data_IF_990277072927
#
_entry.id   IF_990277072927
#
_cell.length_a   1.000
_cell.length_b   1.000
_cell.length_c   1.000
_cell.angle_alpha   90.00
_cell.angle_beta   90.00
_cell.angle_gamma   90.00
#
_symmetry.space_group_name_H-M   'P 1'
#
loop_
_entity.id
_entity.type
_entity.pdbx_description
1 polymer ?
#
# COMPACT_ATOMS: atom_id res chain seq x y z
N UNK A 1 2.92 16.89 -46.20
CA UNK A 1 1.76 18.23 -45.70
C UNK A 1 1.67 17.59 -44.11
N UNK A 2 2.30 17.86 -43.16
CA UNK A 2 2.37 17.54 -41.87
C UNK A 2 1.37 18.95 -40.80
N UNK A 3 1.01 18.40 -40.07
CA UNK A 3 -0.07 19.65 -39.70
C UNK A 3 -0.14 19.71 -38.16
N UNK A 4 1.09 20.19 -37.86
CA UNK A 4 1.60 21.09 -36.73
C UNK A 4 0.31 21.42 -35.57
N UNK A 5 -0.13 20.34 -34.99
CA UNK A 5 -1.50 20.69 -33.67
C UNK A 5 -0.44 21.81 -32.66
N UNK A 6 -0.28 22.72 -32.62
CA UNK A 6 -0.07 24.03 -31.28
C UNK A 6 -1.14 23.40 -30.32
N UNK A 7 -1.13 22.69 -29.49
CA UNK A 7 -1.65 22.42 -27.68
C UNK A 7 -0.78 23.10 -27.06
N UNK A 8 -1.60 24.71 -26.66
CA UNK A 8 -1.51 25.22 -25.73
C UNK A 8 -1.76 24.63 -24.11
N UNK A 9 -0.97 24.44 -23.19
CA UNK A 9 -1.40 23.83 -22.02
C UNK A 9 -1.24 24.97 -21.44
N UNK A 10 -2.97 25.85 -20.88
CA UNK A 10 -2.80 26.27 -19.55
C UNK A 10 -2.72 26.29 -18.30
N UNK A 11 -1.62 26.57 -17.78
CA UNK A 11 -1.20 25.99 -16.41
C UNK A 11 -2.25 26.35 -15.51
N UNK A 12 -2.17 24.99 -14.45
CA UNK A 12 -3.74 24.53 -13.69
C UNK A 12 -3.51 25.59 -12.90
N UNK A 13 -4.48 26.19 -12.31
CA UNK A 13 -4.97 26.87 -10.86
C UNK A 13 -3.95 26.71 -9.88
N UNK A 14 -3.46 27.69 -9.12
CA UNK A 14 -2.96 27.04 -7.99
C UNK A 14 -3.98 27.60 -7.00
N UNK A 15 -4.23 26.28 -5.90
CA UNK A 15 -5.45 25.90 -5.19
C UNK A 15 -4.16 26.57 -3.89
N UNK A 16 -5.33 27.57 -2.85
CA UNK A 16 -4.06 28.26 -2.08
C UNK A 16 -4.40 27.17 -0.58
N UNK A 17 -3.37 26.85 0.06
CA UNK A 17 -3.15 26.08 1.00
C UNK A 17 -4.03 26.55 2.11
N UNK A 18 -5.03 25.78 2.30
CA UNK A 18 -5.94 25.81 3.29
C UNK A 18 -5.38 24.84 4.31
N UNK A 19 -4.99 25.56 5.75
CA UNK A 19 -4.14 25.41 6.44
C UNK A 19 -4.99 24.57 7.66
N UNK A 20 -5.10 23.06 7.32
CA UNK A 20 -6.07 22.16 8.61
C UNK A 20 -4.89 21.81 9.93
N UNK A 21 -4.90 22.77 10.23
CA UNK A 21 -4.04 22.15 11.85
C UNK A 21 -5.12 21.38 12.63
N UNK A 22 -5.41 20.11 12.72
CA UNK A 22 -5.68 19.64 13.42
C UNK A 22 -4.75 18.61 14.11
N UNK A 23 -3.74 19.07 14.79
CA UNK A 23 -2.72 18.42 15.91
C UNK A 23 -3.54 17.17 16.57
N UNK A 24 -2.84 15.84 16.09
CA UNK A 24 -2.62 14.54 16.20
C UNK A 24 -1.74 13.83 16.96
N UNK A 25 -1.60 13.81 18.44
CA UNK A 25 -0.32 13.34 18.92
C UNK A 25 0.51 12.00 18.48
N UNK A 26 1.00 11.71 18.26
CA UNK A 26 1.93 10.18 18.50
C UNK A 26 1.66 8.89 18.43
N UNK A 27 2.32 8.03 18.03
CA UNK A 27 3.69 7.93 17.38
C UNK A 27 3.70 6.47 16.48
N UNK A 28 4.88 6.54 15.64
CA UNK A 28 5.39 4.74 15.69
C UNK A 28 5.92 5.06 14.06
N UNK A 29 7.89 5.45 14.48
CA UNK A 29 7.92 5.03 13.43
C UNK A 29 7.73 4.14 12.20
N UNK A 30 7.59 4.73 11.43
CA UNK A 30 6.98 3.62 10.14
C UNK A 30 8.41 3.58 9.30
N UNK A 31 8.89 2.39 10.07
CA UNK A 31 9.72 1.89 8.98
C UNK A 31 9.65 2.20 7.74
N UNK A 32 9.99 3.10 6.74
CA UNK A 32 9.58 3.55 5.19
C UNK A 32 10.31 2.17 4.72
N UNK A 33 9.91 0.87 4.45
CA UNK A 33 10.12 -0.15 3.87
C UNK A 33 9.63 -0.09 2.39
N UNK A 34 10.32 -0.50 1.15
CA UNK A 34 9.76 -0.59 0.35
C UNK A 34 8.16 -1.64 0.25
N UNK A 35 7.07 -1.13 -0.33
CA UNK A 35 6.09 -1.95 -0.18
C UNK A 35 6.31 -3.18 -0.54
N UNK A 36 5.35 -3.86 0.16
CA UNK A 36 6.02 -5.46 -0.41
C UNK A 36 4.02 -5.81 -0.68
N UNK A 37 4.04 -6.44 -2.10
CA UNK A 37 2.97 -6.55 -3.17
C UNK A 37 2.41 -7.94 -2.67
N UNK A 38 1.08 -8.40 -2.04
CA UNK A 38 1.01 -9.66 -1.55
C UNK A 38 -0.58 -10.02 -2.47
N UNK A 39 -0.37 -10.83 -3.24
CA UNK A 39 -1.69 -11.51 -3.64
C UNK A 39 -2.20 -12.87 -3.16
N UNK A 40 -3.22 -12.54 -3.09
CA UNK A 40 -4.09 -14.04 -2.55
C UNK A 40 -5.19 -13.95 -3.10
N UNK A 41 -6.12 -15.02 -3.18
CA UNK A 41 -7.59 -15.90 -3.68
C UNK A 41 -8.69 -15.38 -2.18
N UNK A 42 -9.07 -14.57 -2.75
CA UNK A 42 -10.82 -13.64 -1.52
C UNK A 42 -11.60 -14.05 -2.03
N UNK A 43 -12.76 -14.42 -1.39
CA UNK A 43 -13.88 -14.88 -1.69
C UNK A 43 -15.05 -13.57 -2.46
N UNK A 44 -15.49 -14.17 -3.29
CA UNK A 44 -16.21 -12.77 -3.91
C UNK A 44 -17.21 -11.94 -3.13
N UNK A 45 -17.91 -12.50 -1.91
CA UNK A 45 -18.78 -12.09 -1.25
C UNK A 45 -18.22 -10.87 -0.61
N UNK A 46 -16.99 -11.34 0.34
CA UNK A 46 -16.07 -10.90 0.97
C UNK A 46 -15.93 -9.61 0.28
N UNK A 47 -15.34 -9.86 -0.79
CA UNK A 47 -14.86 -8.76 -1.76
C UNK A 47 -15.75 -7.68 -2.20
N UNK A 48 -16.93 -8.05 -2.53
CA UNK A 48 -17.91 -7.23 -2.69
C UNK A 48 -18.24 -6.38 -1.64
N UNK A 49 -18.77 -6.69 -0.08
CA UNK A 49 -18.69 -6.30 1.07
C UNK A 49 -18.07 -4.87 1.34
N UNK A 50 -16.38 -5.65 0.74
CA UNK A 50 -15.32 -4.90 1.22
C UNK A 50 -15.55 -3.27 0.12
N UNK A 51 -15.89 -3.63 -0.82
CA UNK A 51 -15.49 -2.57 -1.67
C UNK A 51 -16.41 -1.51 -1.61
N UNK A 52 -18.12 -2.14 -0.93
CA UNK A 52 -18.94 -1.36 -0.47
C UNK A 52 -18.68 -0.63 0.25
N UNK A 53 -18.21 -0.92 1.72
CA UNK A 53 -18.08 -0.62 2.91
C UNK A 53 -16.79 0.48 2.78
N UNK A 54 -15.99 0.35 1.83
CA UNK A 54 -14.95 1.72 0.88
C UNK A 54 -15.52 2.54 0.68
N UNK A 55 -16.16 2.31 -0.25
CA UNK A 55 -17.06 3.29 -0.74
C UNK A 55 -18.08 4.26 -0.17
N UNK A 56 -18.80 4.11 1.01
CA UNK A 56 -18.96 4.64 1.81
C UNK A 56 -18.51 5.25 3.09
N UNK A 57 -17.86 4.86 3.69
CA UNK A 57 -16.95 5.19 4.62
C UNK A 57 -15.25 6.16 3.89
N UNK A 58 -15.34 5.74 2.50
CA UNK A 58 -14.48 7.14 1.70
C UNK A 58 -12.96 5.74 2.21
N UNK A 59 -13.22 4.51 2.43
CA UNK A 59 -11.65 4.48 2.82
C UNK A 59 -11.05 3.20 1.67
N UNK A 60 -9.39 2.85 1.58
CA UNK A 60 -9.11 2.12 0.38
C UNK A 60 -9.17 0.69 0.75
N UNK A 61 -9.34 -0.20 0.02
CA UNK A 61 -9.10 -1.51 0.03
C UNK A 61 -7.74 -2.10 0.72
N UNK A 62 -7.10 -1.44 0.71
CA UNK A 62 -5.72 -1.48 1.17
C UNK A 62 -5.78 -0.96 2.84
N UNK A 63 -6.39 0.06 3.16
CA UNK A 63 -6.39 0.47 4.74
C UNK A 63 -7.25 -0.68 5.48
N UNK A 64 -8.90 -0.74 4.70
CA UNK A 64 -9.56 -1.51 5.29
C UNK A 64 -8.85 -2.98 5.57
N UNK A 65 -7.95 -3.91 4.50
CA UNK A 65 -6.94 -5.06 5.24
C UNK A 65 -6.20 -5.04 6.11
N UNK A 66 -5.29 -3.76 5.93
CA UNK A 66 -4.18 -3.05 6.82
C UNK A 66 -4.63 -2.95 8.39
N UNK A 67 -5.73 -2.53 8.74
CA UNK A 67 -6.80 -2.27 9.90
C UNK A 67 -6.78 -3.32 10.59
N UNK A 68 -7.33 -4.62 9.76
CA UNK A 68 -7.98 -5.60 10.09
C UNK A 68 -7.14 -6.34 10.21
N UNK A 69 -5.85 -7.34 9.28
CA UNK A 69 -4.77 -7.56 10.32
C UNK A 69 -4.18 -6.75 11.38
N UNK A 70 -4.05 -5.65 11.76
CA UNK A 70 -3.41 -4.89 12.61
C UNK A 70 -4.68 -5.57 14.21
N UNK A 71 -6.25 -5.21 13.87
CA UNK A 71 -6.54 -6.01 14.48
C UNK A 71 -6.48 -7.71 14.92
N UNK A 72 -6.56 -7.97 13.75
CA UNK A 72 -6.60 -9.71 14.42
C UNK A 72 -4.88 -10.54 15.19
N UNK A 73 -4.33 -9.86 14.95
CA UNK A 73 -2.87 -10.04 15.20
C UNK A 73 -2.57 -9.12 16.61
N UNK A 74 -3.38 -8.25 17.69
CA UNK A 74 -3.24 -7.30 18.28
C UNK A 74 -3.03 -8.04 19.26
N UNK A 75 -4.03 -9.23 19.82
CA UNK A 75 -4.08 -10.06 20.61
C UNK A 75 -3.87 -11.64 20.84
N UNK A 76 -2.79 -11.64 19.59
CA UNK A 76 -1.73 -12.96 19.60
C UNK A 76 -0.48 -12.86 19.81
N UNK A 77 0.07 -14.01 20.69
CA UNK A 77 1.25 -14.10 20.59
C UNK A 77 2.37 -14.58 19.31
N UNK A 78 2.81 -13.29 18.89
CA UNK A 78 3.45 -13.87 17.08
C UNK A 78 4.83 -14.48 17.51
N UNK A 79 5.12 -15.87 17.38
CA UNK A 79 6.58 -16.75 17.47
C UNK A 79 7.15 -16.39 16.18
N UNK A 80 8.16 -15.92 16.17
CA UNK A 80 9.25 -15.81 14.85
C UNK A 80 9.13 -17.72 13.66
N UNK A 81 9.10 -17.25 12.61
CA UNK A 81 9.02 -18.28 11.87
C UNK A 81 10.73 -18.79 11.83
N UNK A 82 11.02 -20.01 12.41
CA UNK A 82 12.46 -20.28 12.05
C UNK A 82 13.50 -19.70 10.96
N UNK A 83 14.78 -19.55 11.22
CA UNK A 83 15.44 -18.56 10.41
C UNK A 83 15.70 -19.80 9.02
N UNK A 84 15.49 -20.86 9.13
CA UNK A 84 15.80 -21.68 7.93
C UNK A 84 14.55 -21.36 6.59
N UNK A 85 13.65 -21.06 7.50
CA UNK A 85 12.36 -20.69 6.56
C UNK A 85 12.36 -18.95 5.90
N UNK A 86 12.56 -18.65 7.37
CA UNK A 86 12.78 -16.90 7.03
C UNK A 86 13.70 -16.34 6.24
N UNK A 87 15.28 -17.20 5.70
CA UNK A 87 15.79 -16.72 5.10
C UNK A 87 16.30 -17.51 3.58
N UNK A 88 15.07 -18.20 3.77
CA UNK A 88 15.17 -19.57 2.81
C UNK A 88 14.88 -18.27 1.26
N UNK A 89 16.21 -19.12 0.73
CA UNK A 89 16.36 -17.92 -1.00
C UNK A 89 14.80 -17.70 -1.79
N UNK A 90 14.39 -16.68 -2.16
CA UNK A 90 13.31 -16.78 -3.15
C UNK A 90 13.63 -17.83 -3.99
N UNK A 91 12.68 -18.64 -4.11
CA UNK A 91 13.14 -19.56 -5.25
C UNK A 91 12.19 -18.84 -6.43
N UNK A 92 12.96 -18.90 -7.61
CA UNK A 92 12.98 -18.28 -9.10
C UNK A 92 13.64 -16.77 -9.49
N UNK A 93 14.49 -16.39 -8.42
CA UNK A 93 15.38 -15.69 -9.26
C UNK A 93 17.03 -16.04 -8.45
N UNK A 94 17.63 -15.95 -9.82
CA UNK A 94 19.12 -16.59 -10.10
C UNK A 94 19.63 -14.93 -9.55
N UNK A 95 20.80 -14.89 -8.62
CA UNK A 95 21.23 -13.34 -8.06
C UNK A 95 21.98 -13.25 -9.28
N UNK A 96 21.83 -12.24 -9.68
CA UNK A 96 22.50 -11.37 -11.00
C UNK A 96 24.14 -11.39 -10.37
N UNK A 97 24.77 -11.93 -10.49
CA UNK A 97 26.32 -11.66 -10.33
C UNK A 97 26.51 -9.98 -10.71
N UNK A 98 27.25 -9.57 -9.78
CA UNK A 98 27.27 -8.47 -9.75
C UNK A 98 29.07 -8.07 -9.88
N UNK A 99 29.57 -8.92 -10.97
CA UNK A 99 31.10 -9.19 -10.57
C UNK A 99 31.24 -9.34 -12.19
N UNK A 100 31.14 -8.77 -12.99
CA UNK A 100 32.10 -8.33 -14.60
C UNK A 100 31.99 -7.17 -14.66
#
# INVERSE_FOLDING_TARGET
>A
MAKERKFDFAPLPLVADIQEEQEVVQPNDVVDGVPTKVTFDCDYILMENMKDYGYWEGLTQKDIILESLKLYFQDKEIRPRPDKIRNRTKVGRKPKNAND
#
